data_IF_522136955830
#
_entry.id   IF_522136955830
#
_cell.length_a   1.000
_cell.length_b   1.000
_cell.length_c   1.000
_cell.angle_alpha   90.00
_cell.angle_beta   90.00
_cell.angle_gamma   90.00
#
_symmetry.space_group_name_H-M   'P 1'
#
loop_
_entity.id
_entity.type
_entity.pdbx_description
1 polymer ?
#
# COMPACT_ATOMS: atom_id res chain seq x y z
N UNK A 1 -31.29 1.98 -1.02
CA UNK A 1 -30.76 0.64 0.21
C UNK A 1 -29.86 -0.18 -0.03
N UNK A 2 -28.81 -0.04 -0.87
CA UNK A 2 -27.73 -0.48 -1.55
C UNK A 2 -26.54 0.18 -0.20
N UNK A 3 -26.18 1.66 -0.15
CA UNK A 3 -25.72 2.16 0.95
C UNK A 3 -25.29 1.49 2.29
N UNK A 4 -26.43 0.90 2.83
CA UNK A 4 -26.40 0.28 4.31
C UNK A 4 -25.63 -1.18 4.01
N UNK A 5 -25.66 -1.65 3.51
CA UNK A 5 -24.66 -3.36 3.39
C UNK A 5 -22.62 -2.96 2.71
N UNK A 6 -22.60 -2.11 2.00
CA UNK A 6 -21.75 -1.48 1.52
C UNK A 6 -20.93 -0.76 2.92
N UNK A 7 -21.83 -0.34 3.89
CA UNK A 7 -21.24 0.86 4.95
C UNK A 7 -20.89 -0.84 5.86
N UNK A 8 -22.19 -1.40 6.33
CA UNK A 8 -22.07 -2.56 7.19
C UNK A 8 -20.36 -3.82 6.73
N UNK A 9 -20.35 -3.76 5.23
CA UNK A 9 -19.07 -4.80 4.79
C UNK A 9 -17.66 -4.17 5.52
N UNK A 10 -17.90 -2.35 5.42
CA UNK A 10 -16.53 -1.58 5.62
C UNK A 10 -16.51 -1.50 7.34
N UNK A 11 -17.66 -1.39 7.99
CA UNK A 11 -17.76 -1.97 9.77
C UNK A 11 -17.17 -3.25 10.07
N UNK A 12 -17.46 -3.92 9.20
CA UNK A 12 -16.99 -5.80 9.34
C UNK A 12 -15.42 -5.73 9.04
N UNK A 13 -15.07 -5.18 7.98
CA UNK A 13 -13.53 -5.02 8.09
C UNK A 13 -12.74 -4.15 8.88
N UNK A 14 -13.63 -3.18 9.88
CA UNK A 14 -12.38 -2.82 10.61
C UNK A 14 -12.54 -3.40 11.93
N UNK A 15 -13.68 -3.75 12.23
CA UNK A 15 -13.88 -4.31 13.43
C UNK A 15 -13.43 -5.36 13.49
N UNK A 16 -13.26 -6.38 12.96
CA UNK A 16 -13.47 -7.58 12.48
C UNK A 16 -12.10 -8.34 12.22
N UNK A 17 -11.95 -7.41 11.12
CA UNK A 17 -10.27 -7.75 10.55
C UNK A 17 -9.44 -6.77 10.63
N UNK A 18 -9.75 -5.83 11.65
CA UNK A 18 -8.29 -4.83 12.07
C UNK A 18 -7.56 -4.11 10.71
N UNK A 19 -8.20 -4.58 8.80
CA UNK A 19 -7.58 -3.90 8.20
C UNK A 19 -7.28 -2.51 8.08
N UNK A 20 -5.62 -2.44 7.46
CA UNK A 20 -5.50 -1.10 6.68
C UNK A 20 -6.60 -0.02 6.47
N UNK A 21 -6.37 1.40 7.30
CA UNK A 21 -7.34 1.95 6.47
C UNK A 21 -7.07 2.24 4.76
N UNK A 22 -5.61 2.26 4.21
CA UNK A 22 -5.42 2.27 2.96
C UNK A 22 -6.21 1.14 2.39
N UNK A 23 -6.58 -0.33 2.87
CA UNK A 23 -7.26 -1.35 2.37
C UNK A 23 -9.02 -1.08 2.72
N UNK A 24 -9.20 -0.57 3.51
CA UNK A 24 -10.57 0.14 3.58
C UNK A 24 -10.66 0.87 2.85
N UNK A 25 -10.21 1.56 2.47
CA UNK A 25 -10.53 3.12 1.70
C UNK A 25 -10.46 2.44 0.09
N UNK A 26 -9.53 1.18 -0.54
CA UNK A 26 -9.42 0.68 -1.61
C UNK A 26 -10.75 -0.13 -1.97
N UNK A 27 -11.07 -0.99 -0.55
CA UNK A 27 -12.48 -1.34 -1.04
C UNK A 27 -13.83 -0.72 -1.29
N UNK A 28 -14.03 0.63 -0.46
CA UNK A 28 -15.28 1.13 -0.41
C UNK A 28 -14.83 1.62 -1.44
N UNK A 29 -13.65 2.36 -2.61
CA UNK A 29 -13.62 3.20 -3.77
C UNK A 29 -14.38 1.72 -4.95
N UNK A 30 -13.87 0.78 -4.88
CA UNK A 30 -13.79 -0.36 -5.64
C UNK A 30 -15.45 -1.12 -5.72
N UNK A 31 -15.83 -0.60 -4.41
CA UNK A 31 -17.69 -0.79 -4.54
C UNK A 31 -18.51 -0.34 -4.72
N UNK A 32 -18.12 0.53 -4.11
CA UNK A 32 -18.93 2.27 -5.59
C UNK A 32 -19.14 2.10 -6.56
N UNK A 33 -17.65 2.12 -7.01
CA UNK A 33 -17.56 1.71 -8.78
C UNK A 33 -18.71 1.28 -9.06
N UNK A 34 -18.64 -0.25 -8.71
CA UNK A 34 -19.50 -1.31 -9.12
C UNK A 34 -20.79 -1.05 -8.75
N UNK A 35 -20.93 -0.96 -7.60
CA UNK A 35 -22.99 0.27 -7.37
C UNK A 35 -23.28 0.50 -8.57
N UNK A 36 -22.48 2.12 -8.62
CA UNK A 36 -22.86 3.03 -9.91
C UNK A 36 -22.89 2.75 -11.26
N UNK A 37 -21.90 1.26 -11.46
CA UNK A 37 -22.49 0.31 -12.49
C UNK A 37 -23.89 -0.50 -12.15
N UNK A 38 -23.99 -1.07 -11.39
CA UNK A 38 -25.37 -1.82 -10.81
C UNK A 38 -26.46 -0.70 -11.31
N UNK A 39 -26.39 0.82 -10.57
CA UNK A 39 -27.31 1.56 -10.47
C UNK A 39 -27.89 1.93 -12.08
N UNK A 40 -27.11 2.36 -12.97
CA UNK A 40 -26.99 2.39 -14.00
C UNK A 40 -28.12 1.37 -15.03
N UNK A 41 -27.43 -0.08 -14.59
CA UNK A 41 -28.82 -1.35 -14.76
C UNK A 41 -30.12 -1.29 -14.78
N UNK A 42 -29.97 -0.50 -13.56
CA UNK A 42 -31.24 -1.26 -12.97
C UNK A 42 -31.03 -2.46 -11.91
N UNK A 43 -29.78 -2.87 -11.49
CA UNK A 43 -29.49 -3.99 -10.84
C UNK A 43 -29.68 -3.52 -9.40
N UNK A 44 -30.22 -4.42 -8.49
CA UNK A 44 -29.82 -4.07 -7.09
C UNK A 44 -28.72 -5.04 -6.74
N UNK A 45 -27.80 -4.40 -5.68
CA UNK A 45 -26.72 -5.67 -5.07
C UNK A 45 -26.42 -6.79 -4.49
N UNK A 46 -27.94 -7.21 -4.30
CA UNK A 46 -28.37 -8.38 -3.22
C UNK A 46 -28.35 -9.55 -4.45
N UNK A 47 -29.20 -8.77 -5.94
CA UNK A 47 -29.48 -9.49 -6.76
C UNK A 47 -28.78 -9.93 -8.24
N UNK A 48 -27.28 -9.51 -7.91
CA UNK A 48 -26.55 -9.80 -9.24
C UNK A 48 -26.15 -11.15 -9.02
N UNK A 49 -25.80 -11.56 -9.93
CA UNK A 49 -25.56 -12.80 -10.75
C UNK A 49 -24.22 -13.29 -11.29
N UNK A 50 -24.00 -14.46 -11.67
CA UNK A 50 -22.83 -14.34 -12.54
C UNK A 50 -22.57 -13.44 -13.80
N UNK A 51 -23.97 -13.36 -14.38
CA UNK A 51 -23.90 -12.57 -16.01
C UNK A 51 -23.44 -11.68 -15.41
N UNK A 52 -24.33 -11.00 -15.00
CA UNK A 52 -23.70 -9.42 -14.51
C UNK A 52 -22.70 -8.90 -13.98
N UNK A 53 -21.61 -9.69 -13.26
CA UNK A 53 -20.20 -9.97 -12.71
C UNK A 53 -19.37 -9.90 -14.17
N UNK A 54 -19.60 -10.55 -15.31
CA UNK A 54 -19.14 -11.04 -16.46
C UNK A 54 -19.43 -9.36 -17.41
N UNK A 55 -21.00 -9.08 -17.19
CA UNK A 55 -21.00 -7.75 -17.99
C UNK A 55 -19.73 -6.52 -17.08
N UNK A 56 -19.95 -6.23 -15.82
CA UNK A 56 -19.01 -5.75 -15.38
C UNK A 56 -17.84 -5.67 -15.77
N UNK A 57 -17.48 -7.10 -16.01
CA UNK A 57 -15.86 -7.21 -16.42
C UNK A 57 -15.70 -6.57 -17.29
N UNK A 58 -16.42 -6.68 -19.13
CA UNK A 58 -16.62 -6.60 -19.97
C UNK A 58 -16.41 -4.65 -19.83
N UNK A 59 -17.75 -4.32 -19.31
CA UNK A 59 -17.15 -2.74 -18.89
C UNK A 59 -16.07 -2.58 -18.13
N UNK A 60 -15.76 -2.97 -17.72
CA UNK A 60 -14.11 -2.65 -17.12
C UNK A 60 -13.45 -2.59 -18.27
N UNK A 61 -13.09 -3.14 -19.12
CA UNK A 61 -12.36 -3.72 -19.79
C UNK A 61 -12.81 -2.32 -21.10
N UNK A 62 -13.67 -2.24 -21.36
CA UNK A 62 -14.09 -0.74 -22.02
C UNK A 62 -13.78 0.31 -21.90
N UNK A 63 -14.36 0.42 -20.49
CA UNK A 63 -13.44 1.81 -19.83
C UNK A 63 -12.23 1.74 -19.39
N UNK A 64 -11.49 0.97 -20.74
CA UNK A 64 -9.90 0.99 -20.46
C UNK A 64 -9.06 0.46 -19.08
N UNK A 65 -9.85 -0.08 -18.16
CA UNK A 65 -8.98 0.02 -16.86
C UNK A 65 -7.78 -1.36 -17.14
N UNK A 66 -6.83 -1.23 -16.72
CA UNK A 66 -5.60 -2.14 -16.84
C UNK A 66 -6.14 -3.65 -16.08
N UNK A 67 -5.83 -5.21 -16.38
CA UNK A 67 -6.59 -6.01 -15.77
C UNK A 67 -5.82 -6.24 -14.77
N UNK A 68 -4.91 -5.78 -13.98
CA UNK A 68 -4.36 -5.64 -12.45
C UNK A 68 -5.27 -4.80 -12.20
N UNK A 69 -6.07 -3.48 -12.26
CA UNK A 69 -7.16 -2.88 -11.52
C UNK A 69 -8.29 -3.72 -11.81
N UNK A 70 -8.55 -4.50 -12.58
CA UNK A 70 -9.98 -5.41 -12.61
C UNK A 70 -9.50 -6.58 -11.43
N UNK A 71 -8.70 -7.26 -11.76
CA UNK A 71 -8.23 -8.27 -10.58
C UNK A 71 -8.05 -7.55 -9.22
N UNK A 72 -7.85 -6.44 -8.77
CA UNK A 72 -8.36 -6.11 -7.80
C UNK A 72 -9.18 -6.11 -7.43
N UNK A 73 -10.38 -4.85 -8.05
CA UNK A 73 -11.77 -4.86 -7.99
C UNK A 73 -12.31 -6.05 -7.59
N UNK A 74 -12.19 -7.00 -8.47
CA UNK A 74 -12.99 -8.64 -8.58
C UNK A 74 -13.09 -9.31 -7.07
N UNK A 75 -11.55 -8.92 -6.35
CA UNK A 75 -11.10 -9.50 -5.27
C UNK A 75 -11.67 -8.65 -4.04
N UNK A 76 -12.13 -7.34 -4.02
CA UNK A 76 -12.62 -6.46 -3.40
C UNK A 76 -14.31 -7.01 -3.41
N UNK A 77 -15.01 -7.06 -4.55
CA UNK A 77 -16.03 -7.36 -5.11
C UNK A 77 -16.66 -9.18 -4.07
N UNK A 78 -15.40 -10.06 -4.41
CA UNK A 78 -15.48 -11.44 -3.58
C UNK A 78 -15.38 -11.77 -1.98
N UNK A 79 -14.76 -10.19 -1.53
CA UNK A 79 -14.51 -10.41 0.02
C UNK A 79 -16.21 -9.86 0.10
N UNK A 80 -16.54 -9.04 -0.42
CA UNK A 80 -17.81 -8.61 -0.43
C UNK A 80 -18.83 -9.25 -0.49
N UNK A 81 -19.23 -10.24 -1.26
CA UNK A 81 -19.95 -11.19 -1.46
C UNK A 81 -20.26 -12.51 -0.73
N UNK A 82 -18.94 -12.40 -0.25
CA UNK A 82 -18.40 -13.49 0.81
C UNK A 82 -19.34 -13.34 2.54
N UNK A 83 -18.98 -11.87 2.51
CA UNK A 83 -20.07 -10.99 3.47
C UNK A 83 -21.03 -11.19 3.55
N UNK A 84 -21.60 -11.30 2.54
CA UNK A 84 -22.98 -10.87 2.48
C UNK A 84 -24.04 -12.52 2.32
N UNK A 85 -23.06 -13.22 2.18
CA UNK A 85 -23.59 -14.72 2.08
C UNK A 85 -23.09 -15.77 3.58
N UNK A 86 -22.29 -15.07 4.33
CA UNK A 86 -22.15 -15.41 5.69
C UNK A 86 -23.11 -14.47 6.55
N UNK A 87 -23.65 -12.98 6.23
CA UNK A 87 -24.47 -12.52 7.31
C UNK A 87 -25.69 -12.75 6.37
N UNK A 88 -26.48 -14.00 5.53
CA UNK A 88 -27.87 -14.52 5.41
C UNK A 88 -28.30 -13.36 4.09
N UNK A 89 -27.39 -11.94 3.64
CA UNK A 89 -28.02 -11.09 3.28
C UNK A 89 -28.27 -11.48 1.58
N UNK A 90 -27.57 -12.40 0.92
CA UNK A 90 -27.62 -13.54 -0.08
C UNK A 90 -27.68 -14.77 0.09
N UNK A 91 -28.14 -15.32 -1.06
CA UNK A 91 -28.51 -16.97 -0.65
C UNK A 91 -27.21 -17.17 -0.93
N UNK A 92 -26.40 -16.93 -1.96
CA UNK A 92 -25.09 -17.83 -2.02
C UNK A 92 -24.01 -15.80 -2.60
N UNK A 93 -22.72 -16.50 -2.72
CA UNK A 93 -21.66 -15.80 -3.18
C UNK A 93 -21.58 -16.21 -4.99
N UNK A 94 -22.28 -14.93 -5.90
CA UNK A 94 -22.71 -14.68 -7.53
C UNK A 94 -20.74 -14.69 -7.94
N UNK A 95 -19.42 -14.64 -6.76
CA UNK A 95 -18.12 -14.76 -7.86
C UNK A 95 -17.84 -16.09 -7.64
N UNK A 96 -18.14 -16.95 -6.95
CA UNK A 96 -17.36 -18.18 -6.74
C UNK A 96 -16.82 -18.55 -7.94
N UNK A 97 -17.44 -18.65 -8.92
CA UNK A 97 -17.15 -19.73 -10.79
C UNK A 97 -16.36 -18.72 -11.21
N UNK A 98 -15.97 -17.25 -11.10
CA UNK A 98 -15.70 -15.94 -11.98
C UNK A 98 -14.16 -16.49 -12.08
N UNK A 99 -13.68 -16.71 -13.12
CA UNK A 99 -12.49 -16.65 -13.87
C UNK A 99 -11.34 -15.12 -13.24
N UNK A 100 -10.30 -14.87 -12.74
CA UNK A 100 -9.84 -14.01 -12.63
C UNK A 100 -9.03 -13.25 -13.61
N UNK A 101 -9.03 -12.90 -14.83
CA UNK A 101 -8.11 -12.05 -15.58
C UNK A 101 -6.54 -12.26 -14.62
N UNK A 102 -5.58 -13.44 -15.26
CA UNK A 102 -4.25 -13.67 -15.25
C UNK A 102 -3.52 -12.12 -14.59
N UNK A 103 -3.21 -12.04 -13.77
CA UNK A 103 -2.40 -10.96 -13.62
C UNK A 103 -0.87 -11.65 -14.50
N UNK A 104 -0.58 -10.51 -15.35
CA UNK A 104 0.63 -10.33 -16.15
C UNK A 104 1.62 -11.13 -14.67
N UNK A 105 2.58 -11.56 -14.67
CA UNK A 105 3.87 -11.68 -13.78
C UNK A 105 4.43 -10.87 -14.47
N UNK A 106 4.51 -9.23 -14.12
CA UNK A 106 5.73 -8.97 -14.52
C UNK A 106 6.97 -8.93 -13.44
N UNK A 107 7.86 -9.91 -13.49
CA UNK A 107 8.71 -9.68 -13.25
C UNK A 107 9.19 -8.01 -12.27
N UNK A 108 9.50 -8.13 -11.02
CA UNK A 108 10.52 -6.97 -10.49
C UNK A 108 11.64 -7.03 -11.41
N UNK A 109 11.68 -5.85 -12.27
CA UNK A 109 13.02 -5.48 -13.15
C UNK A 109 14.15 -4.93 -11.52
N UNK A 110 15.26 -5.77 -11.85
CA UNK A 110 16.83 -5.39 -10.86
C UNK A 110 17.15 -4.30 -11.71
N UNK A 111 17.83 -3.32 -10.91
CA UNK A 111 18.44 -2.47 -11.20
C UNK A 111 19.70 -2.91 -11.31
N UNK A 112 20.53 -2.45 -12.53
CA UNK A 112 22.19 -3.34 -12.36
C UNK A 112 23.28 -2.21 -11.72
N UNK A 113 24.34 -2.61 -10.83
CA UNK A 113 25.42 -1.29 -10.00
C UNK A 113 24.92 -0.19 -10.79
N UNK A 114 25.12 0.37 -11.91
CA UNK A 114 25.79 1.48 -12.34
C UNK A 114 24.07 2.20 -12.36
N UNK A 115 23.17 1.16 -12.93
CA UNK A 115 21.99 2.26 -12.33
C UNK A 115 21.65 2.67 -10.33
N UNK A 116 21.86 1.88 -9.87
CA UNK A 116 22.21 1.81 -8.03
C UNK A 116 23.22 2.89 -7.87
N UNK A 117 24.58 2.84 -8.58
CA UNK A 117 25.38 3.99 -8.31
C UNK A 117 24.85 5.59 -9.06
N UNK A 118 24.28 5.41 -9.98
CA UNK A 118 23.47 6.47 -10.18
C UNK A 118 22.27 6.76 -9.57
N UNK A 119 21.63 6.32 -9.69
CA UNK A 119 20.41 6.40 -8.39
C UNK A 119 20.63 7.30 -6.83
N UNK A 120 21.96 6.25 -6.46
CA UNK A 120 21.88 6.82 -4.96
C UNK A 120 22.94 8.34 -5.47
N UNK A 121 23.84 8.91 -6.04
CA UNK A 121 24.69 9.77 -6.72
C UNK A 121 23.62 10.90 -7.32
N UNK A 122 22.30 10.56 -7.31
CA UNK A 122 21.67 11.34 -7.81
C UNK A 122 20.87 13.25 -7.16
N UNK A 123 21.00 12.89 -5.62
CA UNK A 123 20.90 13.83 -5.07
C UNK A 123 22.01 14.71 -4.97
N UNK A 124 21.54 16.12 -4.87
CA UNK A 124 22.50 17.47 -4.66
C UNK A 124 22.68 17.07 -3.22
N UNK A 125 24.10 16.75 -2.84
CA UNK A 125 24.78 16.77 -1.54
C UNK A 125 25.22 18.45 -0.82
N UNK A 126 25.26 18.91 -1.87
CA UNK A 126 25.29 20.77 -1.37
C UNK A 126 24.40 21.43 -0.46
N UNK A 127 23.19 20.70 -0.52
CA UNK A 127 22.07 21.31 -0.10
C UNK A 127 21.37 20.42 0.78
N UNK A 128 20.66 21.20 2.15
CA UNK A 128 20.21 19.86 3.26
C UNK A 128 19.46 18.92 2.73
N UNK A 129 18.71 18.96 1.86
CA UNK A 129 17.46 17.96 1.36
C UNK A 129 18.44 17.48 0.44
N UNK A 130 18.95 17.54 -0.41
CA UNK A 130 20.17 16.40 -1.35
C UNK A 130 20.74 15.52 -0.20
N UNK A 131 21.55 16.00 1.02
CA UNK A 131 21.81 14.95 2.28
C UNK A 131 20.84 14.60 2.78
N UNK A 132 19.99 14.92 2.74
CA UNK A 132 18.46 13.72 3.35
C UNK A 132 18.38 12.94 2.64
N UNK A 133 18.06 13.57 1.56
CA UNK A 133 17.44 12.68 0.14
C UNK A 133 18.51 11.50 -0.32
N UNK A 134 19.78 11.69 -0.10
CA UNK A 134 21.22 10.65 -0.09
C UNK A 134 20.95 9.52 1.19
N UNK A 135 20.53 10.31 2.13
CA UNK A 135 20.62 9.09 3.26
C UNK A 135 19.74 8.27 2.97
N UNK A 136 18.23 8.79 3.07
CA UNK A 136 16.88 7.89 2.40
C UNK A 136 17.15 6.59 1.96
N UNK A 137 18.17 7.34 0.35
CA UNK A 137 18.44 6.20 -0.68
C UNK A 137 19.36 5.10 -0.08
N UNK A 138 20.38 5.85 0.63
CA UNK A 138 21.25 4.31 1.33
C UNK A 138 20.90 3.38 2.15
N UNK A 139 19.88 4.31 2.93
CA UNK A 139 18.93 3.30 4.00
C UNK A 139 18.22 2.14 3.37
N UNK A 140 17.56 2.88 2.17
CA UNK A 140 16.76 1.96 1.30
C UNK A 140 17.68 0.75 0.99
N UNK A 141 18.45 1.32 0.21
CA UNK A 141 19.25 0.37 -0.63
C UNK A 141 19.98 -0.79 0.71
N UNK A 142 20.26 -0.01 1.63
CA UNK A 142 21.35 -1.15 2.67
C UNK A 142 20.08 -1.90 3.67
N UNK A 143 19.08 -1.65 3.30
CA UNK A 143 18.04 -2.54 5.01
C UNK A 143 16.22 -3.04 3.96
N UNK A 144 16.46 -2.59 2.93
CA UNK A 144 15.13 -2.87 2.17
C UNK A 144 14.05 -2.44 2.67
N UNK A 145 13.84 -1.94 3.38
CA UNK A 145 12.93 -0.59 4.01
C UNK A 145 12.21 -0.41 2.65
N UNK A 146 10.82 -0.42 2.98
CA UNK A 146 10.06 0.59 2.07
C UNK A 146 9.48 1.83 2.11
N UNK A 147 9.72 2.33 1.30
CA UNK A 147 9.17 3.77 1.52
C UNK A 147 8.44 4.07 2.68
N UNK A 148 7.67 3.36 2.64
CA UNK A 148 6.75 4.29 4.21
C UNK A 148 7.12 3.84 5.52
N UNK A 149 8.28 2.98 5.61
CA UNK A 149 8.55 2.23 7.29
C UNK A 149 9.66 3.78 7.32
N UNK A 150 10.53 3.90 5.77
CA UNK A 150 11.86 4.95 6.06
C UNK A 150 11.25 6.35 6.40
N UNK A 151 9.79 6.80 6.09
CA UNK A 151 9.33 8.26 6.38
C UNK A 151 8.94 8.23 7.68
N UNK A 152 8.74 7.24 8.12
CA UNK A 152 7.73 6.85 9.29
C UNK A 152 9.18 6.93 10.69
N UNK A 153 9.94 6.43 10.30
CA UNK A 153 11.44 6.04 10.98
C UNK A 153 11.92 7.15 12.09
N UNK A 154 11.85 6.81 13.87
CA UNK A 154 12.28 7.98 15.05
C UNK A 154 13.72 7.73 15.06
N UNK A 155 14.47 8.53 14.91
CA UNK A 155 15.73 8.54 15.88
C UNK A 155 16.29 7.45 16.56
N UNK A 156 15.32 7.08 18.28
CA UNK A 156 15.38 6.38 18.85
C UNK A 156 15.37 4.71 18.38
N UNK A 157 14.86 4.22 17.34
CA UNK A 157 15.34 2.91 16.43
C UNK A 157 16.25 3.02 15.46
N UNK A 158 16.76 3.81 15.48
CA UNK A 158 18.66 3.80 15.16
C UNK A 158 19.49 3.29 15.78
N UNK A 159 20.63 2.67 16.12
CA UNK A 159 21.47 2.45 16.38
C UNK A 159 23.11 2.12 15.78
N UNK A 160 23.69 3.86 15.34
CA UNK A 160 24.32 4.09 14.03
C UNK A 160 25.48 3.77 14.84
N UNK A 161 25.96 3.11 16.37
CA UNK A 161 26.82 2.25 16.77
C UNK A 161 27.19 1.31 16.15
N UNK A 162 26.66 0.86 16.45
CA UNK A 162 26.46 -0.99 16.46
C UNK A 162 26.05 -1.02 15.19
N UNK A 163 25.19 -0.74 14.28
CA UNK A 163 25.19 -0.62 12.63
C UNK A 163 24.03 -1.50 12.81
N UNK A 164 22.46 -1.18 13.57
CA UNK A 164 21.17 -1.65 13.14
C UNK A 164 20.38 -0.79 13.53
N UNK A 165 19.03 -1.05 12.47
CA UNK A 165 18.09 -0.79 13.10
C UNK A 165 16.88 -1.13 13.70
N UNK A 166 15.79 -0.75 14.22
CA UNK A 166 14.42 -1.40 14.97
C UNK A 166 13.68 -0.99 13.84
N UNK A 167 12.97 -2.04 13.38
CA UNK A 167 11.67 -1.22 12.57
C UNK A 167 10.47 -2.30 12.83
N UNK A 168 9.54 -1.80 12.72
CA UNK A 168 7.98 -2.46 12.79
C UNK A 168 7.84 -3.34 11.11
N UNK A 169 7.53 -4.88 11.75
CA UNK A 169 6.85 -5.70 10.31
C UNK A 169 5.72 -5.78 10.67
N UNK A 170 4.81 -6.48 9.62
CA UNK A 170 3.69 -7.34 9.27
C UNK A 170 3.37 -7.73 10.67
N UNK A 171 1.99 -7.38 10.89
CA UNK A 171 1.74 -7.67 12.55
C UNK A 171 2.60 -7.39 13.80
N UNK A 172 2.53 -5.76 13.78
CA UNK A 172 3.47 -5.15 14.76
C UNK A 172 4.38 -5.88 15.58
N UNK A 173 5.32 -6.74 15.09
CA UNK A 173 6.47 -7.30 15.31
C UNK A 173 7.81 -6.59 14.94
N UNK A 174 8.25 -6.38 15.55
CA UNK A 174 9.86 -5.65 15.92
C UNK A 174 11.39 -6.52 15.27
N UNK A 175 11.68 -5.67 14.54
CA UNK A 175 12.69 -6.63 13.42
C UNK A 175 13.81 -6.05 13.77
N UNK A 176 14.93 -6.41 13.68
CA UNK A 176 16.71 -5.81 13.53
C UNK A 176 16.77 -5.84 12.55
N UNK A 177 17.32 -5.16 12.13
CA UNK A 177 18.00 -4.58 10.63
C UNK A 177 19.00 -4.46 9.83
N UNK A 178 20.09 -4.85 10.27
CA UNK A 178 21.91 -4.27 10.06
C UNK A 178 21.88 -3.43 8.88
N UNK A 179 22.59 -2.38 9.36
CA UNK A 179 22.81 -1.28 8.31
C UNK A 179 24.46 -1.24 7.83
N UNK A 180 24.64 -0.85 6.85
CA UNK A 180 25.78 -0.81 5.96
C UNK A 180 26.64 0.49 6.17
N UNK A 181 27.96 0.20 6.62
CA UNK A 181 28.93 1.85 6.16
C UNK A 181 27.94 3.07 5.56
N UNK A 182 28.08 2.82 4.44
CA UNK A 182 27.47 3.98 3.73
C UNK A 182 26.39 4.72 4.16
N UNK A 183 25.66 3.95 4.58
CA UNK A 183 24.45 4.34 5.57
C UNK A 183 24.45 4.87 6.62
N UNK A 184 25.07 3.94 7.11
CA UNK A 184 25.41 5.13 8.47
C UNK A 184 26.11 6.45 8.49
N UNK A 185 27.01 6.67 7.74
CA UNK A 185 27.51 7.47 7.03
C UNK A 185 27.06 8.67 6.49
N UNK A 186 26.03 8.49 5.65
CA UNK A 186 25.28 9.68 5.24
C UNK A 186 23.47 9.89 6.16
N UNK A 187 23.48 8.76 7.09
CA UNK A 187 22.59 9.26 8.51
C UNK A 187 22.92 9.89 9.04
N UNK A 188 24.39 9.82 9.84
CA UNK A 188 24.90 10.50 10.77
C UNK A 188 25.34 11.88 9.95
N UNK A 189 25.59 12.13 8.80
CA UNK A 189 25.99 13.40 8.21
C UNK A 189 24.25 14.05 7.67
N UNK A 190 23.19 13.48 7.74
CA UNK A 190 22.30 14.60 7.54
C UNK A 190 21.65 14.20 8.98
N UNK A 191 21.97 13.76 9.85
CA UNK A 191 21.34 14.00 11.47
C UNK A 191 22.44 15.56 12.24
N UNK A 192 24.05 15.47 11.72
CA UNK A 192 24.70 16.57 11.94
C UNK A 192 24.40 17.80 11.38
N UNK A 193 24.42 17.66 10.11
CA UNK A 193 24.58 18.78 9.05
C UNK A 193 23.11 19.04 8.63
N UNK A 194 22.13 18.38 8.72
CA UNK A 194 21.20 19.08 7.35
C UNK A 194 19.95 18.89 8.28
N UNK A 195 19.67 18.31 8.72
CA UNK A 195 18.89 17.89 10.32
C UNK A 195 18.28 18.85 10.40
N UNK A 196 16.77 19.77 10.37
CA UNK A 196 16.76 20.95 11.21
C UNK A 196 16.55 21.05 12.86
N UNK A 197 17.06 21.74 13.39
CA UNK A 197 17.10 21.68 14.94
C UNK A 197 15.66 21.94 16.04
N UNK A 198 14.81 22.90 15.37
CA UNK A 198 13.26 22.99 15.22
C UNK A 198 12.62 21.93 14.18
N UNK A 199 12.07 20.93 14.31
CA UNK A 199 11.12 20.90 13.04
C UNK A 199 9.80 21.35 13.39
N UNK A 200 9.30 21.77 12.18
CA UNK A 200 7.81 22.28 12.39
C UNK A 200 6.88 21.80 13.41
N UNK A 201 7.18 20.51 13.39
CA UNK A 201 6.25 19.36 14.80
C UNK A 201 7.47 19.34 15.40
N UNK A 202 7.45 18.72 16.73
CA UNK A 202 7.94 18.19 17.54
C UNK A 202 8.00 16.72 17.79
N UNK A 203 8.64 16.17 16.18
CA UNK A 203 8.59 14.71 15.85
C UNK A 203 10.04 13.90 16.03
N UNK A 204 10.02 13.09 16.88
CA UNK A 204 10.74 12.43 16.87
C UNK A 204 11.36 11.70 15.85
N UNK A 205 10.91 12.08 14.30
CA UNK A 205 11.14 11.28 13.20
C UNK A 205 12.61 11.79 12.80
N UNK A 206 13.34 10.63 11.82
CA UNK A 206 14.68 11.03 11.49
C UNK A 206 14.17 11.84 10.67
N UNK A 207 14.04 11.92 9.04
CA UNK A 207 13.80 12.58 7.78
C UNK A 207 12.61 13.59 8.32
N UNK A 208 12.87 14.94 8.45
CA UNK A 208 12.36 15.70 8.28
C UNK A 208 11.91 16.51 6.74
N UNK A 209 10.30 16.82 6.65
CA UNK A 209 9.89 17.76 5.59
C UNK A 209 10.65 19.16 5.47
#
# INVERSE_FOLDING_TARGET
>A
MNQGVIDAFIEYMVAERSSPENTISAYHSDLRFFEAWLEKKGIEIQKVSPEELLGFISYSVDQGLKPTTISRRLAGIRQFYRFLANEGLVPRDPTGDIAFPRRGHYLPSVLSLSEVTRLLNAPDTSTPKGIRDRAMLELLYATGLRVSEIISLRINNLNLDTGYIITLGKGDKERLVPIGQAAIFWTRLYIDRARPTKPKKDTDILFCS
#
